data_IF_216902676480
#
_entry.id   IF_216902676480
#
_cell.length_a   1.000
_cell.length_b   1.000
_cell.length_c   1.000
_cell.angle_alpha   90.00
_cell.angle_beta   90.00
_cell.angle_gamma   90.00
#
_symmetry.space_group_name_H-M   'P 1'
#
loop_
_entity.id
_entity.type
_entity.pdbx_description
1 polymer ?
#
# COMPACT_ATOMS: atom_id res chain seq x y z
N UNK A 1 6.22 14.54 8.48
CA UNK A 1 7.32 14.88 7.68
C UNK A 1 8.48 13.63 8.21
N UNK A 2 8.52 12.91 9.56
CA UNK A 2 9.20 11.85 9.74
C UNK A 2 9.52 10.61 8.44
N UNK A 3 8.17 10.57 8.05
CA UNK A 3 7.85 8.89 7.04
C UNK A 3 8.78 9.46 5.66
N UNK A 4 9.28 10.06 5.24
CA UNK A 4 9.81 10.72 4.02
C UNK A 4 10.90 10.74 3.92
N UNK A 5 11.80 10.55 4.83
CA UNK A 5 13.24 10.07 5.11
C UNK A 5 13.58 8.91 5.03
N UNK A 6 12.53 7.96 4.69
CA UNK A 6 13.17 6.61 4.20
C UNK A 6 12.54 6.12 3.29
N UNK A 7 13.53 5.11 2.44
CA UNK A 7 13.69 4.52 1.53
C UNK A 7 11.94 3.30 1.48
N UNK A 8 11.50 3.56 -0.04
CA UNK A 8 10.14 2.79 -0.22
C UNK A 8 10.03 1.79 0.31
N UNK A 9 11.26 0.75 0.39
CA UNK A 9 11.35 -0.51 0.54
C UNK A 9 11.53 -0.64 2.04
N UNK A 10 11.87 0.00 2.77
CA UNK A 10 12.24 -0.10 3.98
C UNK A 10 10.54 0.16 4.66
N UNK A 11 10.00 1.84 4.21
CA UNK A 11 8.62 1.52 4.20
C UNK A 11 7.76 0.96 4.12
N UNK A 12 7.50 0.17 3.41
CA UNK A 12 6.88 -1.05 2.60
C UNK A 12 6.82 -2.08 3.67
N UNK A 13 8.19 -2.59 3.92
CA UNK A 13 8.82 -3.36 5.20
C UNK A 13 7.77 -3.08 6.12
N UNK A 14 8.30 -1.88 6.74
CA UNK A 14 7.38 -1.38 8.08
C UNK A 14 5.80 -2.12 7.59
N UNK A 15 4.92 -1.57 7.12
CA UNK A 15 4.12 -1.61 7.05
C UNK A 15 3.56 -2.71 6.92
N UNK A 16 4.16 -3.94 6.24
CA UNK A 16 3.61 -5.43 5.73
C UNK A 16 4.50 -5.84 7.58
N UNK A 17 5.11 -5.80 7.89
CA UNK A 17 5.48 -6.05 9.01
C UNK A 17 4.49 -5.55 10.54
N UNK A 18 3.84 -4.29 10.60
CA UNK A 18 2.77 -3.47 10.75
C UNK A 18 1.61 -4.95 11.02
N UNK A 19 1.31 -4.89 9.59
CA UNK A 19 0.27 -6.15 9.61
C UNK A 19 0.36 -7.35 10.11
N UNK A 20 1.69 -8.17 10.05
CA UNK A 20 1.69 -9.37 10.04
C UNK A 20 1.78 -9.30 11.83
N UNK A 21 2.16 -8.26 12.51
CA UNK A 21 2.13 -8.27 13.97
C UNK A 21 0.85 -8.24 14.48
N UNK A 22 0.09 -7.05 13.98
CA UNK A 22 -1.50 -7.34 13.70
C UNK A 22 -2.34 -8.61 13.75
N UNK A 23 -1.85 -9.68 12.98
CA UNK A 23 -2.63 -10.49 12.35
C UNK A 23 -1.70 -12.02 13.61
N UNK A 24 -0.44 -11.81 13.95
CA UNK A 24 0.07 -12.42 15.23
C UNK A 24 -0.76 -12.09 16.63
N UNK A 25 -1.19 -10.85 16.85
CA UNK A 25 -1.38 -10.28 17.88
C UNK A 25 -2.74 -11.07 18.08
N UNK A 26 -3.99 -11.06 16.86
CA UNK A 26 -5.07 -11.10 16.77
C UNK A 26 -5.14 -12.91 17.37
N UNK A 27 -4.16 -13.34 16.45
CA UNK A 27 -4.75 -14.92 16.76
C UNK A 27 -4.24 -15.57 17.88
N UNK A 28 -3.09 -14.61 18.85
CA UNK A 28 -3.02 -14.41 20.21
C UNK A 28 -3.91 -14.40 20.62
N UNK A 29 -5.05 -13.51 20.50
CA UNK A 29 -5.98 -12.74 21.70
C UNK A 29 -7.01 -14.21 20.95
N UNK A 30 -7.28 -14.60 20.10
CA UNK A 30 -8.49 -15.51 20.02
C UNK A 30 -7.75 -17.11 20.59
N UNK A 31 -6.67 -17.46 20.39
CA UNK A 31 -6.43 -18.57 21.24
C UNK A 31 -6.28 -18.33 22.85
N UNK A 32 -5.95 -17.50 23.37
CA UNK A 32 -6.33 -16.88 24.63
C UNK A 32 -7.54 -17.06 25.48
N UNK A 33 -8.55 -16.40 24.68
CA UNK A 33 -9.60 -16.27 24.87
C UNK A 33 -10.53 -17.52 24.26
N UNK A 34 -10.11 -18.47 23.69
CA UNK A 34 -10.75 -19.83 23.53
C UNK A 34 -10.25 -21.24 24.91
N UNK A 35 -8.95 -20.56 24.97
CA UNK A 35 -8.10 -21.25 26.37
C UNK A 35 -9.34 -20.90 27.88
N UNK A 36 -9.63 -20.12 27.70
CA UNK A 36 -10.21 -19.56 28.66
C UNK A 36 -11.62 -19.81 28.87
N UNK A 37 -12.29 -19.81 27.74
CA UNK A 37 -13.83 -20.43 27.51
C UNK A 37 -13.83 -21.91 27.41
N UNK A 38 -12.53 -22.40 27.14
CA UNK A 38 -12.91 -24.36 27.37
C UNK A 38 -12.45 -24.83 28.64
N UNK A 39 -11.57 -23.73 29.64
CA UNK A 39 -11.56 -24.16 31.14
C UNK A 39 -12.68 -23.78 32.03
N UNK A 40 -13.71 -22.59 31.55
CA UNK A 40 -14.74 -22.57 31.76
C UNK A 40 -15.58 -23.86 31.84
N UNK A 41 -15.77 -23.77 30.72
CA UNK A 41 -16.34 -25.60 30.13
C UNK A 41 -15.94 -26.53 30.87
N UNK A 42 -14.70 -26.67 30.94
CA UNK A 42 -14.27 -28.18 31.27
C UNK A 42 -14.58 -28.52 33.17
N UNK A 43 -15.33 -26.95 34.09
CA UNK A 43 -15.39 -27.23 34.98
C UNK A 43 -17.05 -28.17 35.13
N UNK A 44 -17.52 -28.17 34.17
CA UNK A 44 -18.87 -28.23 33.95
C UNK A 44 -18.54 -29.41 33.57
N UNK A 45 -17.82 -29.73 32.34
CA UNK A 45 -17.46 -31.04 31.48
C UNK A 45 -16.99 -32.03 32.43
N UNK A 46 -15.72 -32.16 33.42
CA UNK A 46 -15.21 -33.09 34.09
C UNK A 46 -15.69 -33.12 35.67
N UNK A 47 -16.47 -31.97 36.30
CA UNK A 47 -17.11 -31.70 38.06
C UNK A 47 -18.29 -32.04 37.55
N UNK A 48 -19.36 -31.33 37.71
CA UNK A 48 -20.85 -30.94 37.28
C UNK A 48 -21.66 -32.00 36.99
N UNK A 49 -21.19 -32.29 35.65
CA UNK A 49 -21.88 -33.09 34.76
C UNK A 49 -21.73 -34.30 35.09
N UNK A 50 -20.30 -35.25 35.36
CA UNK A 50 -20.48 -36.47 35.91
C UNK A 50 -21.24 -36.75 37.10
N UNK A 51 -21.16 -35.51 38.51
CA UNK A 51 -21.59 -35.49 39.49
C UNK A 51 -23.42 -35.70 39.66
N UNK A 52 -23.81 -35.16 39.08
CA UNK A 52 -25.35 -35.40 38.42
C UNK A 52 -25.97 -35.92 37.79
N UNK A 53 -25.14 -37.12 36.51
CA UNK A 53 -25.38 -38.00 36.37
C UNK A 53 -25.31 -39.32 37.60
N UNK A 54 -23.98 -39.31 38.05
CA UNK A 54 -23.88 -40.24 39.45
C UNK A 54 -24.97 -40.12 40.49
N UNK A 55 -25.91 -38.79 40.64
CA UNK A 55 -26.92 -38.38 41.73
C UNK A 55 -28.53 -39.21 41.25
N UNK A 56 -28.14 -38.77 39.73
CA UNK A 56 -29.91 -39.02 39.03
C UNK A 56 -29.89 -41.00 39.06
N UNK A 57 -27.96 -41.53 39.12
CA UNK A 57 -28.15 -43.03 39.13
C UNK A 57 -28.51 -43.33 41.17
N UNK A 58 -28.00 -42.84 41.80
CA UNK A 58 -28.17 -43.03 43.35
C UNK A 58 -29.66 -42.69 43.85
N UNK A 59 -30.55 -41.82 43.08
CA UNK A 59 -32.08 -41.22 43.10
C UNK A 59 -32.85 -42.73 42.71
N UNK A 60 -32.33 -42.99 41.39
CA UNK A 60 -32.66 -43.91 40.43
C UNK A 60 -33.02 -45.36 41.37
N UNK A 61 -31.61 -45.66 41.59
CA UNK A 61 -31.52 -47.34 42.49
C UNK A 61 -31.98 -47.17 44.05
N UNK A 62 -32.09 -45.87 44.73
CA UNK A 62 -32.67 -46.00 45.73
C UNK A 62 -34.49 -46.04 45.34
N UNK A 63 -35.14 -45.64 44.61
CA UNK A 63 -36.56 -45.77 44.09
C UNK A 63 -36.74 -47.29 44.09
N UNK A 64 -36.18 -47.64 42.96
CA UNK A 64 -36.09 -49.45 42.44
C UNK A 64 -35.62 -50.08 43.89
N UNK A 65 -34.98 -49.84 45.24
CA UNK A 65 -34.45 -50.65 46.44
C UNK A 65 -35.71 -50.35 46.90
N UNK A 66 -36.90 -49.51 47.37
CA UNK A 66 -38.13 -48.74 48.16
C UNK A 66 -38.89 -50.04 47.38
N UNK A 67 -39.58 -49.56 45.79
CA UNK A 67 -39.94 -50.53 45.18
C UNK A 67 -39.65 -52.19 45.39
N UNK A 68 -38.82 -52.54 45.40
CA UNK A 68 -38.41 -54.14 45.54
C UNK A 68 -38.57 -54.37 47.50
N UNK A 69 -38.39 -53.71 48.17
CA UNK A 69 -38.64 -53.74 49.70
C UNK A 69 -40.22 -53.83 49.65
N UNK A 70 -40.85 -52.94 49.62
CA UNK A 70 -42.38 -53.01 49.60
C UNK A 70 -42.81 -54.25 48.84
N UNK A 71 -42.51 -54.37 47.40
CA UNK A 71 -42.77 -55.86 46.71
C UNK A 71 -42.63 -57.22 47.28
N UNK A 72 -41.32 -56.73 48.21
CA UNK A 72 -41.38 -58.20 49.09
C UNK A 72 -42.13 -58.29 50.35
N UNK A 73 -42.82 -57.57 50.72
CA UNK A 73 -43.91 -57.70 51.67
C UNK A 73 -44.92 -57.70 51.17
N UNK A 74 -45.21 -57.59 49.85
CA UNK A 74 -46.70 -58.33 49.41
C UNK A 74 -46.11 -59.10 48.69
N UNK A 75 -45.50 -60.59 48.12
CA UNK A 75 -45.56 -61.58 47.71
C UNK A 75 -45.80 -62.24 48.82
N UNK A 76 -46.49 -63.41 48.90
CA UNK A 76 -46.30 -64.64 49.07
C UNK A 76 -45.25 -65.53 48.97
N UNK A 77 -44.70 -66.46 50.18
CA UNK A 77 -43.88 -66.94 50.19
C UNK A 77 -42.95 -67.89 48.90
N UNK A 78 -43.34 -67.81 47.73
CA UNK A 78 -43.06 -68.65 46.59
C UNK A 78 -41.83 -67.82 45.78
N UNK A 79 -42.00 -66.62 46.12
CA UNK A 79 -41.04 -65.28 45.19
C UNK A 79 -39.71 -65.07 45.74
N UNK A 80 -39.32 -65.56 47.19
CA UNK A 80 -38.53 -64.63 47.93
C UNK A 80 -37.34 -64.72 47.57
N UNK A 81 -36.28 -65.55 46.30
CA UNK A 81 -35.27 -65.77 45.94
C UNK A 81 -35.21 -64.95 44.90
N UNK A 82 -35.60 -64.40 44.47
CA UNK A 82 -35.90 -63.69 43.17
C UNK A 82 -35.81 -61.81 43.99
N UNK A 83 -36.24 -61.78 44.86
CA UNK A 83 -36.55 -60.42 45.32
C UNK A 83 -35.13 -59.83 46.02
N UNK A 84 -34.37 -61.27 46.63
CA UNK A 84 -32.72 -61.10 47.41
C UNK A 84 -32.48 -60.96 46.44
N UNK A 85 -31.81 -61.42 45.20
CA UNK A 85 -30.98 -61.39 44.00
C UNK A 85 -31.03 -59.60 43.54
N UNK A 86 -32.36 -59.13 43.34
CA UNK A 86 -32.64 -57.83 43.12
C UNK A 86 -32.11 -56.67 43.29
N UNK A 87 -32.42 -56.80 44.93
CA UNK A 87 -32.17 -55.76 46.33
C UNK A 87 -30.16 -55.89 45.75
N UNK A 88 -29.81 -57.55 45.44
CA UNK A 88 -28.33 -57.17 45.52
C UNK A 88 -27.59 -56.47 43.81
N UNK A 89 -28.07 -56.88 43.11
CA UNK A 89 -28.42 -55.95 41.90
C UNK A 89 -27.68 -54.59 41.84
N UNK A 90 -29.20 -54.27 42.80
CA UNK A 90 -29.74 -52.78 43.19
C UNK A 90 -28.25 -52.18 44.12
N UNK A 91 -28.07 -52.66 45.00
CA UNK A 91 -26.95 -52.48 46.15
C UNK A 91 -25.36 -52.58 45.02
N UNK A 92 -24.96 -53.20 44.22
CA UNK A 92 -23.93 -53.03 43.65
C UNK A 92 -23.77 -51.94 42.18
N UNK A 93 -25.20 -51.42 41.79
CA UNK A 93 -25.30 -50.32 41.09
C UNK A 93 -25.36 -49.28 41.61
N UNK A 94 -25.91 -49.14 42.98
CA UNK A 94 -25.59 -48.17 43.93
C UNK A 94 -24.51 -47.83 44.20
N UNK A 95 -23.70 -48.59 44.53
CA UNK A 95 -21.95 -49.03 44.95
C UNK A 95 -21.26 -48.04 44.12
N UNK A 96 -21.45 -48.37 42.59
CA UNK A 96 -20.52 -47.43 41.51
C UNK A 96 -20.80 -46.35 41.10
N UNK A 97 -22.28 -45.93 41.63
CA UNK A 97 -23.11 -44.39 41.33
C UNK A 97 -22.59 -43.73 42.61
N UNK A 98 -22.55 -43.90 43.79
CA UNK A 98 -21.88 -43.46 45.05
C UNK A 98 -20.50 -43.71 44.70
N UNK A 99 -19.32 -44.38 44.04
CA UNK A 99 -17.94 -43.97 44.17
C UNK A 99 -17.98 -43.25 43.15
N UNK A 100 -18.48 -43.26 42.08
CA UNK A 100 -18.58 -42.34 40.56
C UNK A 100 -19.14 -40.35 41.39
N UNK A 101 -19.96 -40.65 41.81
CA UNK A 101 -20.14 -39.22 42.97
C UNK A 101 -19.02 -38.65 43.79
N UNK A 102 -18.31 -39.90 44.41
CA UNK A 102 -17.23 -39.20 45.50
C UNK A 102 -16.36 -38.75 44.92
N UNK A 103 -15.67 -39.25 43.59
CA UNK A 103 -14.75 -38.52 42.65
C UNK A 103 -15.32 -37.67 41.95
N UNK A 104 -16.11 -36.93 42.41
CA UNK A 104 -16.57 -35.63 41.82
C UNK A 104 -16.92 -34.72 43.02
N UNK A 105 -16.36 -35.12 44.07
CA UNK A 105 -16.75 -33.86 45.27
C UNK A 105 -15.29 -33.20 45.19
N UNK A 106 -15.91 -31.84 45.27
CA UNK A 106 -15.17 -30.75 45.00
C UNK A 106 -16.00 -29.55 46.57
N UNK A 107 -14.50 -29.61 47.30
CA UNK A 107 -14.79 -28.92 48.74
C UNK A 107 -15.43 -29.16 49.83
N UNK A 108 -15.35 -28.66 50.84
CA UNK A 108 -15.74 -29.54 52.01
C UNK A 108 -17.38 -29.59 52.20
N UNK A 109 -18.62 -28.69 51.48
CA UNK A 109 -19.43 -28.65 51.79
C UNK A 109 -20.48 -29.80 51.07
N UNK A 110 -20.29 -30.01 49.98
CA UNK A 110 -20.42 -31.17 49.34
C UNK A 110 -20.17 -32.25 50.06
N UNK A 111 -18.95 -32.29 50.59
CA UNK A 111 -18.33 -33.76 51.33
C UNK A 111 -19.28 -33.77 52.39
N UNK A 112 -19.95 -33.05 53.18
CA UNK A 112 -19.89 -32.87 54.45
C UNK A 112 -22.04 -33.30 53.89
N UNK A 113 -22.73 -32.61 52.75
CA UNK A 113 -23.93 -33.05 52.44
C UNK A 113 -23.89 -34.52 51.95
N UNK A 114 -22.92 -35.57 51.08
CA UNK A 114 -22.72 -36.73 50.88
C UNK A 114 -22.31 -37.53 51.47
N UNK A 115 -21.74 -37.04 53.05
CA UNK A 115 -21.92 -37.84 54.89
C UNK A 115 -22.77 -37.95 55.37
N UNK A 116 -23.54 -36.97 55.05
CA UNK A 116 -24.92 -36.98 55.73
C UNK A 116 -25.90 -37.84 55.10
N UNK A 117 -26.06 -37.97 53.63
CA UNK A 117 -27.00 -38.73 53.16
C UNK A 117 -26.38 -39.58 53.11
N UNK A 118 -25.11 -40.54 53.19
CA UNK A 118 -24.62 -41.97 53.54
C UNK A 118 -25.06 -42.37 55.41
N UNK A 119 -24.92 -41.74 56.21
CA UNK A 119 -25.53 -41.90 57.34
C UNK A 119 -27.25 -41.91 57.45
N UNK A 120 -27.72 -40.82 56.64
CA UNK A 120 -29.23 -41.17 57.18
C UNK A 120 -29.94 -42.43 56.33
N UNK A 121 -28.99 -43.02 54.58
CA UNK A 121 -28.84 -44.12 53.97
C UNK A 121 -28.62 -45.43 54.72
N UNK A 122 -27.37 -45.33 55.69
CA UNK A 122 -27.10 -46.74 56.64
C UNK A 122 -28.37 -47.09 57.64
N UNK A 123 -29.14 -46.05 58.30
CA UNK A 123 -29.89 -46.02 59.24
C UNK A 123 -31.17 -46.51 58.35
N UNK A 124 -31.87 -46.26 56.90
CA UNK A 124 -32.76 -46.54 55.94
C UNK A 124 -32.13 -48.42 56.08
N UNK A 125 -31.01 -48.66 55.93
CA UNK A 125 -30.63 -49.79 55.54
C UNK A 125 -30.58 -51.10 56.65
N UNK A 126 -30.07 -50.69 57.71
CA UNK A 126 -29.86 -50.81 59.04
C UNK A 126 -31.50 -51.84 59.46
N UNK A 127 -32.19 -51.05 58.80
CA UNK A 127 -33.74 -51.13 59.22
C UNK A 127 -34.64 -51.69 58.16
N UNK A 128 -34.27 -51.83 57.19
CA UNK A 128 -34.42 -52.25 55.69
C UNK A 128 -34.42 -53.98 56.06
N UNK A 129 -32.56 -54.42 56.31
CA UNK A 129 -32.83 -55.77 57.05
C UNK A 129 -33.52 -55.75 58.01
N UNK A 130 -33.73 -55.53 59.07
CA UNK A 130 -34.97 -56.08 59.94
C UNK A 130 -35.67 -56.79 59.45
N UNK A 131 -36.88 -55.76 58.91
CA UNK A 131 -37.96 -55.93 57.93
C UNK A 131 -38.10 -57.07 56.54
N UNK A 132 -36.77 -56.98 56.27
CA UNK A 132 -36.33 -58.61 55.30
C UNK A 132 -36.51 -59.42 56.52
N UNK A 133 -35.68 -59.76 57.36
CA UNK A 133 -35.20 -60.92 58.28
C UNK A 133 -36.55 -61.27 58.66
N UNK A 134 -37.87 -60.05 59.41
CA UNK A 134 -39.30 -60.65 59.78
C UNK A 134 -39.76 -61.42 58.44
N UNK A 135 -39.65 -60.64 57.19
CA UNK A 135 -40.51 -61.29 56.14
C UNK A 135 -40.01 -62.70 56.19
N UNK A 136 -38.72 -63.19 55.93
CA UNK A 136 -38.09 -64.46 55.71
C UNK A 136 -38.16 -65.32 56.85
N UNK A 137 -39.00 -64.74 58.45
CA UNK A 137 -39.00 -65.30 59.33
C UNK A 137 -40.39 -65.50 59.41
N UNK A 138 -41.41 -65.18 58.47
CA UNK A 138 -42.77 -65.31 58.69
C UNK A 138 -43.28 -64.03 59.09
N UNK A 139 -43.25 -63.25 59.88
CA UNK A 139 -43.40 -62.84 60.80
C UNK A 139 -43.65 -61.17 60.21
N UNK A 140 -44.78 -61.37 59.25
CA UNK A 140 -45.38 -60.27 58.44
C UNK A 140 -46.03 -59.12 59.06
N UNK A 141 -47.09 -59.29 60.18
CA UNK A 141 -47.46 -58.35 60.86
C UNK A 141 -46.79 -57.38 61.69
N UNK A 142 -45.26 -57.84 62.04
CA UNK A 142 -44.43 -57.19 62.66
C UNK A 142 -43.47 -56.20 61.40
N UNK A 143 -43.58 -57.14 60.23
CA UNK A 143 -42.77 -56.21 59.04
C UNK A 143 -43.78 -55.16 58.68
N UNK A 144 -45.09 -55.29 58.33
CA UNK A 144 -45.83 -54.38 58.23
C UNK A 144 -45.67 -53.15 58.83
N UNK A 145 -45.94 -53.61 60.11
CA UNK A 145 -45.85 -52.27 61.14
C UNK A 145 -44.67 -51.55 60.97
N UNK A 146 -43.32 -52.01 60.66
CA UNK A 146 -41.99 -51.31 60.68
C UNK A 146 -42.12 -50.81 59.38
N UNK A 147 -42.77 -51.69 58.00
CA UNK A 147 -42.39 -50.75 56.60
C UNK A 147 -43.45 -49.07 57.09
N UNK A 148 -44.97 -49.28 57.45
CA UNK A 148 -45.81 -48.32 57.56
C UNK A 148 -45.73 -46.78 58.76
N UNK A 149 -44.15 -47.45 58.88
CA UNK A 149 -43.73 -46.24 59.83
C UNK A 149 -42.79 -46.14 60.11
N UNK A 150 -41.88 -46.44 60.89
CA UNK A 150 -40.37 -46.63 60.82
C UNK A 150 -39.53 -46.33 59.77
N UNK A 151 -39.53 -47.30 58.59
CA UNK A 151 -38.64 -47.21 57.46
C UNK A 151 -39.11 -46.35 56.57
N UNK A 152 -40.78 -46.04 55.79
CA UNK A 152 -40.96 -44.53 55.75
C UNK A 152 -40.44 -43.63 56.69
N UNK A 153 -40.13 -43.46 57.65
CA UNK A 153 -39.55 -42.23 58.13
C UNK A 153 -38.31 -42.09 57.53
N UNK A 154 -37.60 -43.59 57.35
CA UNK A 154 -36.13 -43.16 57.47
C UNK A 154 -35.86 -42.81 55.86
N UNK A 155 -36.70 -43.72 54.91
CA UNK A 155 -36.62 -43.25 53.49
C UNK A 155 -36.99 -41.99 53.15
N UNK A 156 -37.92 -41.18 54.13
CA UNK A 156 -38.00 -40.00 54.08
C UNK A 156 -36.43 -38.97 53.90
N UNK A 157 -36.24 -39.28 55.35
CA UNK A 157 -34.90 -38.48 55.26
C UNK A 157 -34.05 -38.74 55.25
N UNK A 158 -33.36 -39.90 54.45
CA UNK A 158 -32.62 -40.32 53.53
C UNK A 158 -32.88 -39.98 52.10
N UNK A 159 -34.17 -39.49 51.40
CA UNK A 159 -34.50 -38.95 50.41
C UNK A 159 -34.34 -37.50 50.57
N UNK A 160 -34.84 -36.68 51.70
CA UNK A 160 -34.60 -35.53 51.98
C UNK A 160 -32.81 -35.18 51.90
N UNK A 161 -32.15 -35.84 52.09
CA UNK A 161 -30.85 -35.62 52.75
C UNK A 161 -30.21 -35.87 51.08
N UNK A 162 -30.33 -36.42 50.43
CA UNK A 162 -30.49 -36.75 49.21
C UNK A 162 -30.59 -35.69 48.09
N UNK A 163 -32.32 -35.07 48.39
CA UNK A 163 -32.21 -34.07 47.55
C UNK A 163 -31.58 -32.33 47.67
N UNK A 164 -30.79 -32.40 49.27
CA UNK A 164 -30.29 -31.60 49.55
C UNK A 164 -29.11 -31.71 49.00
N UNK A 165 -28.69 -32.74 48.06
CA UNK A 165 -26.66 -32.86 48.10
C UNK A 165 -27.08 -32.64 46.43
N UNK A 166 -28.80 -32.96 45.70
CA UNK A 166 -28.94 -32.74 44.11
C UNK A 166 -29.29 -31.15 44.74
N UNK A 167 -29.58 -30.40 44.69
CA UNK A 167 -29.96 -29.21 44.99
C UNK A 167 -28.93 -28.36 45.16
N UNK A 168 -27.76 -28.58 45.97
CA UNK A 168 -26.95 -28.08 45.91
C UNK A 168 -25.65 -28.24 44.76
N UNK A 169 -25.57 -29.38 44.05
CA UNK A 169 -24.58 -29.86 42.81
C UNK A 169 -25.77 -29.13 41.85
N UNK A 170 -26.84 -29.08 41.84
CA UNK A 170 -27.87 -28.67 40.85
C UNK A 170 -27.18 -26.63 40.40
N UNK A 171 -27.29 -26.24 41.89
CA UNK A 171 -27.04 -24.85 42.26
C UNK A 171 -25.10 -24.33 41.64
N UNK A 172 -24.72 -25.26 42.04
CA UNK A 172 -23.04 -25.24 41.63
C UNK A 172 -23.18 -25.02 39.99
N UNK A 173 -23.61 -26.24 39.61
CA UNK A 173 -23.58 -26.65 37.57
C UNK A 173 -24.11 -25.12 37.43
N UNK A 174 -25.04 -25.06 37.77
CA UNK A 174 -25.54 -23.90 37.20
C UNK A 174 -25.17 -22.29 37.13
N UNK A 175 -24.32 -22.38 37.64
CA UNK A 175 -23.51 -20.92 38.04
C UNK A 175 -22.36 -20.90 37.04
N UNK A 176 -21.60 -22.32 37.65
CA UNK A 176 -20.46 -22.37 36.06
C UNK A 176 -21.27 -22.71 34.98
N UNK A 177 -22.09 -23.06 34.36
CA UNK A 177 -22.73 -22.73 33.15
C UNK A 177 -23.11 -21.33 33.04
N UNK A 178 -23.44 -20.09 34.00
CA UNK A 178 -23.88 -19.03 33.84
C UNK A 178 -22.56 -18.55 33.55
N UNK A 179 -21.19 -18.76 34.57
CA UNK A 179 -19.84 -18.06 34.57
C UNK A 179 -19.00 -19.05 33.20
N UNK A 180 -19.67 -20.17 32.38
CA UNK A 180 -19.19 -20.05 31.35
C UNK A 180 -19.32 -19.34 29.96
N UNK A 181 -20.94 -18.99 29.91
CA UNK A 181 -21.52 -18.34 29.23
C UNK A 181 -20.80 -16.52 29.43
N UNK A 182 -21.07 -15.79 30.52
CA UNK A 182 -20.33 -14.38 30.22
C UNK A 182 -19.32 -14.54 30.19
N UNK A 183 -18.27 -15.95 30.18
CA UNK A 183 -16.80 -15.80 29.81
C UNK A 183 -16.47 -15.55 28.47
N UNK A 184 -17.72 -16.41 27.59
CA UNK A 184 -17.79 -16.35 26.31
C UNK A 184 -18.18 -15.21 25.86
N UNK A 185 -19.18 -14.22 26.13
CA UNK A 185 -20.04 -13.15 25.81
C UNK A 185 -18.49 -12.12 25.75
N UNK A 186 -17.64 -12.13 27.07
CA UNK A 186 -16.47 -11.00 27.41
C UNK A 186 -15.88 -11.91 26.21
N UNK A 187 -15.46 -12.70 25.96
CA UNK A 187 -14.58 -13.12 24.60
C UNK A 187 -14.38 -12.59 23.33
N UNK A 188 -16.40 -12.70 23.12
CA UNK A 188 -16.56 -12.42 21.77
C UNK A 188 -16.54 -10.84 21.95
N UNK A 189 -16.99 -9.79 22.76
CA UNK A 189 -16.45 -8.76 23.27
C UNK A 189 -14.92 -8.25 22.94
N UNK A 190 -13.79 -9.08 23.75
CA UNK A 190 -12.62 -8.76 23.50
C UNK A 190 -12.15 -8.86 21.78
N UNK A 191 -12.60 -9.65 21.31
CA UNK A 191 -12.07 -10.16 20.18
C UNK A 191 -12.76 -8.94 18.67
N UNK A 192 -14.14 -8.55 18.93
CA UNK A 192 -14.41 -7.53 18.93
C UNK A 192 -13.69 -6.12 18.82
N UNK A 193 -13.35 -5.75 19.51
CA UNK A 193 -12.78 -4.54 20.28
C UNK A 193 -11.68 -4.78 19.81
N UNK A 194 -10.37 -5.75 19.67
CA UNK A 194 -9.36 -6.14 18.93
C UNK A 194 -9.41 -6.26 17.40
N UNK A 195 -10.68 -6.38 17.21
CA UNK A 195 -11.21 -6.36 16.11
C UNK A 195 -11.04 -4.74 14.91
N UNK A 196 -11.54 -3.71 15.81
CA UNK A 196 -12.22 -2.94 15.61
C UNK A 196 -10.76 -1.82 15.94
N UNK A 197 -9.90 -2.08 16.19
CA UNK A 197 -8.40 -1.01 16.95
C UNK A 197 -7.80 -1.37 15.82
N UNK A 198 -7.79 -3.20 15.31
CA UNK A 198 -6.79 -3.42 14.00
C UNK A 198 -7.25 -3.12 12.75
N UNK A 199 -8.66 -2.47 12.70
CA UNK A 199 -9.17 -1.68 11.39
C UNK A 199 -8.51 -0.50 11.40
N UNK A 200 -8.68 0.17 12.52
CA UNK A 200 -8.40 1.59 12.60
C UNK A 200 -6.64 1.83 12.34
N UNK A 201 -6.19 0.66 12.97
CA UNK A 201 -4.94 0.87 12.68
C UNK A 201 -4.56 0.75 11.31
N UNK A 202 -5.08 -0.51 10.36
CA UNK A 202 -5.18 -0.31 8.81
C UNK A 202 -5.65 0.36 8.16
N UNK A 203 -6.83 1.43 8.84
CA UNK A 203 -7.05 2.56 7.85
C UNK A 203 -5.73 4.00 8.00
N UNK A 204 -5.27 3.75 9.41
CA UNK A 204 -4.75 5.25 9.73
C UNK A 204 -3.08 4.81 8.72
N UNK A 205 -2.97 3.51 8.52
CA UNK A 205 -1.50 2.95 7.84
C UNK A 205 -1.65 3.00 6.35
N UNK A 206 -2.88 2.36 5.82
CA UNK A 206 -3.52 3.23 4.82
C UNK A 206 -3.24 4.38 4.48
N UNK A 207 -3.81 5.41 4.69
CA UNK A 207 -4.00 6.98 4.61
C UNK A 207 -2.01 7.47 4.43
N UNK A 208 -1.42 6.75 6.16
CA UNK A 208 -0.34 6.83 5.49
C UNK A 208 0.99 6.60 4.24
N UNK A 209 0.24 5.65 3.91
CA UNK A 209 0.92 4.89 2.94
C UNK A 209 0.63 6.06 1.68
N UNK A 210 -0.43 5.94 1.27
CA UNK A 210 -0.68 6.74 0.10
C UNK A 210 -0.64 7.87 0.04
N UNK A 211 -0.43 9.05 1.16
CA UNK A 211 -0.41 10.02 1.39
C UNK A 211 1.49 10.11 0.81
N UNK A 212 2.06 9.29 1.64
CA UNK A 212 3.93 9.54 1.60
C UNK A 212 4.40 8.49 0.28
N UNK A 213 3.30 7.71 -0.39
CA UNK A 213 4.38 6.92 -1.72
C UNK A 213 3.50 7.56 -3.13
N UNK A 214 1.67 7.05 -2.92
CA UNK A 214 0.85 7.27 -3.66
C UNK A 214 0.92 8.46 -4.52
N UNK A 215 1.10 9.41 -3.85
CA UNK A 215 0.64 10.81 -3.40
C UNK A 215 1.83 11.67 -4.68
N UNK A 216 2.99 11.51 -3.89
CA UNK A 216 4.63 12.54 -4.50
C UNK A 216 4.85 11.20 -5.68
N UNK A 217 4.17 10.33 -6.24
CA UNK A 217 4.38 9.63 -7.11
C UNK A 217 3.71 9.94 -8.42
N UNK A 218 2.28 10.09 -8.09
CA UNK A 218 1.17 10.81 -9.30
C UNK A 218 1.57 12.26 -9.56
N UNK A 219 2.49 12.81 -8.47
CA UNK A 219 2.83 14.52 -8.87
C UNK A 219 4.15 14.27 -10.07
N UNK A 220 4.74 13.13 -9.86
CA UNK A 220 6.28 13.06 -10.35
C UNK A 220 5.62 12.56 -11.79
N UNK A 221 4.58 11.77 -11.94
CA UNK A 221 3.44 11.35 -13.47
C UNK A 221 3.28 12.98 -14.14
N UNK A 222 2.33 13.58 -13.32
CA UNK A 222 1.99 14.76 -13.68
C UNK A 222 3.38 15.79 -14.27
N UNK A 223 4.45 15.84 -13.78
CA UNK A 223 5.51 16.55 -14.25
C UNK A 223 6.08 16.40 -15.09
N UNK A 224 6.16 14.92 -15.46
CA UNK A 224 6.20 14.17 -16.37
C UNK A 224 5.82 14.23 -17.99
N UNK A 225 4.47 14.43 -17.31
CA UNK A 225 3.18 14.56 -18.33
C UNK A 225 3.47 15.99 -19.51
N UNK A 226 3.72 17.33 -18.36
CA UNK A 226 3.46 18.95 -18.30
C UNK A 226 5.17 19.17 -19.47
N UNK A 227 6.42 18.24 -19.09
CA UNK A 227 7.45 18.56 -19.98
C UNK A 227 7.47 18.18 -20.81
N UNK A 228 6.52 16.77 -21.12
CA UNK A 228 6.43 15.92 -22.28
C UNK A 228 5.54 17.13 -23.74
N UNK A 229 4.26 17.56 -23.23
CA UNK A 229 3.62 18.65 -23.67
C UNK A 229 4.42 20.05 -23.60
N UNK A 230 5.68 20.33 -23.72
CA UNK A 230 6.54 21.51 -23.38
C UNK A 230 6.03 22.52 -22.41
N UNK A 231 5.26 23.01 -21.57
CA UNK A 231 5.28 23.14 -20.55
C UNK A 231 6.42 23.11 -19.70
N UNK A 232 7.09 24.18 -19.77
CA UNK A 232 8.33 24.32 -18.68
C UNK A 232 7.93 25.63 -17.49
N UNK A 233 6.87 26.02 -17.40
CA UNK A 233 6.86 27.26 -16.72
C UNK A 233 6.63 26.96 -15.20
N UNK A 234 5.93 25.69 -14.98
CA UNK A 234 5.46 25.65 -13.70
C UNK A 234 6.89 25.25 -12.66
N UNK A 235 7.36 25.51 -11.57
CA UNK A 235 7.99 25.15 -10.36
C UNK A 235 7.41 23.69 -10.24
N UNK A 236 8.93 22.77 -10.27
CA UNK A 236 8.52 21.82 -9.14
C UNK A 236 9.11 21.49 -7.93
N UNK A 237 8.56 21.52 -7.29
CA UNK A 237 8.30 21.47 -5.35
C UNK A 237 8.72 20.09 -5.03
N UNK A 238 9.79 19.89 -4.77
CA UNK A 238 10.45 18.59 -4.19
C UNK A 238 10.29 18.86 -2.90
N UNK A 239 9.89 17.85 -2.02
CA UNK A 239 9.92 17.31 -0.22
C UNK A 239 10.02 16.27 -0.39
N UNK A 240 10.81 16.00 0.65
CA UNK A 240 11.92 14.54 1.35
C UNK A 240 12.98 14.25 0.98
N UNK A 241 13.38 13.26 1.27
CA UNK A 241 14.67 12.27 0.47
C UNK A 241 14.51 10.94 0.08
N UNK A 242 13.49 10.56 -0.24
CA UNK A 242 12.92 9.16 -0.46
C UNK A 242 13.25 9.15 -1.94
N UNK A 243 12.93 7.82 -2.30
CA UNK A 243 13.04 7.77 -4.22
C UNK A 243 11.82 8.63 -4.68
N UNK A 244 10.59 9.08 -4.63
CA UNK A 244 9.56 9.88 -5.14
C UNK A 244 10.82 10.95 -5.34
N UNK A 245 10.93 11.71 -4.23
CA UNK A 245 11.68 12.64 -3.79
C UNK A 245 13.30 13.00 -5.10
N UNK A 246 13.86 11.96 -4.94
CA UNK A 246 14.63 11.72 -5.85
C UNK A 246 14.46 11.76 -7.36
N UNK A 247 13.11 11.74 -7.59
CA UNK A 247 12.79 11.14 -9.04
C UNK A 247 12.11 12.69 -9.20
N UNK A 248 11.35 13.29 -8.28
CA UNK A 248 10.92 14.64 -8.93
C UNK A 248 12.35 15.89 -9.17
N UNK A 249 13.15 15.65 -8.12
CA UNK A 249 14.60 15.88 -8.01
C UNK A 249 15.66 16.20 -9.68
N UNK A 250 15.07 14.23 -9.98
CA UNK A 250 15.80 14.57 -11.41
C UNK A 250 14.56 15.27 -12.80
N UNK A 251 13.72 14.92 -12.57
CA UNK A 251 12.24 16.15 -13.25
C UNK A 251 12.93 17.35 -13.52
N UNK A 252 13.24 17.99 -12.15
CA UNK A 252 13.63 19.31 -11.93
C UNK A 252 14.71 19.69 -12.66
N UNK A 253 15.68 19.26 -12.88
CA UNK A 253 17.09 18.81 -13.26
C UNK A 253 16.76 18.99 -14.90
N UNK A 254 16.15 17.87 -15.28
CA UNK A 254 15.63 18.16 -16.85
C UNK A 254 14.69 18.99 -17.16
N UNK A 255 13.70 19.83 -16.60
CA UNK A 255 13.21 20.74 -16.68
C UNK A 255 13.57 21.85 -17.06
N UNK A 256 15.23 22.35 -16.19
CA UNK A 256 16.19 23.26 -16.17
C UNK A 256 16.72 23.07 -17.23
N UNK A 257 17.29 21.88 -17.50
CA UNK A 257 18.28 21.58 -18.78
C UNK A 257 17.79 22.20 -20.11
N UNK A 258 16.30 21.98 -20.49
CA UNK A 258 15.28 22.05 -21.00
C UNK A 258 15.02 23.56 -21.66
N UNK A 259 14.44 24.43 -20.07
CA UNK A 259 15.14 25.70 -20.65
C UNK A 259 15.94 26.31 -20.78
N UNK A 260 16.90 25.67 -20.33
CA UNK A 260 18.26 26.75 -20.60
C UNK A 260 18.59 26.73 -22.47
N UNK A 261 18.04 25.18 -22.84
CA UNK A 261 18.60 25.25 -24.13
C UNK A 261 17.92 25.89 -25.30
N UNK A 262 16.08 25.95 -24.70
CA UNK A 262 15.12 26.61 -25.30
C UNK A 262 15.91 27.84 -25.66
N UNK A 263 16.10 28.56 -24.76
CA UNK A 263 16.93 30.09 -23.69
C UNK A 263 18.12 30.49 -24.75
N UNK A 264 18.73 29.04 -24.95
CA UNK A 264 19.93 29.60 -25.71
C UNK A 264 19.84 29.79 -27.23
N UNK A 265 18.76 28.86 -27.88
CA UNK A 265 18.07 28.84 -29.04
C UNK A 265 17.55 30.07 -29.41
N UNK A 266 16.30 30.66 -28.89
CA UNK A 266 16.00 31.90 -28.52
C UNK A 266 17.30 33.14 -28.68
N UNK A 267 18.31 32.87 -28.33
CA UNK A 267 18.80 33.67 -28.17
C UNK A 267 20.11 34.00 -29.61
N UNK A 268 20.23 32.75 -30.29
CA UNK A 268 20.69 32.55 -31.22
C UNK A 268 19.98 32.71 -32.58
N UNK A 269 18.91 32.24 -32.49
CA UNK A 269 17.67 32.94 -33.63
C UNK A 269 17.75 34.70 -32.95
N UNK A 270 17.71 35.45 -32.52
CA UNK A 270 17.65 36.97 -32.38
C UNK A 270 18.98 37.37 -32.81
N UNK A 271 20.54 36.38 -32.42
CA UNK A 271 21.12 37.36 -33.06
C UNK A 271 21.53 36.70 -35.05
N UNK A 272 20.84 35.71 -35.29
CA UNK A 272 20.85 35.44 -36.71
C UNK A 272 19.36 36.47 -37.16
N UNK A 273 18.51 36.87 -36.48
CA UNK A 273 17.49 37.95 -37.12
C UNK A 273 18.31 39.33 -37.65
N UNK A 274 19.35 39.46 -36.44
CA UNK A 274 20.18 41.32 -36.42
C UNK A 274 20.91 40.68 -36.89
N UNK A 275 21.88 39.53 -37.40
CA UNK A 275 23.18 39.27 -38.56
C UNK A 275 22.13 39.45 -40.10
N UNK A 276 20.86 39.00 -40.52
CA UNK A 276 20.53 38.95 -41.33
C UNK A 276 19.50 40.66 -41.66
N UNK A 277 19.27 41.22 -40.85
CA UNK A 277 18.86 43.10 -40.48
C UNK A 277 20.49 43.21 -41.21
N UNK A 278 21.38 43.28 -40.40
CA UNK A 278 22.67 43.78 -41.18
C UNK A 278 23.13 43.54 -42.49
N UNK A 279 22.98 41.83 -42.67
CA UNK A 279 23.29 42.06 -43.84
C UNK A 279 22.56 42.42 -45.49
N UNK A 280 20.98 42.48 -45.03
CA UNK A 280 19.72 43.47 -45.53
C UNK A 280 20.90 45.03 -46.10
N UNK A 281 20.70 45.69 -45.01
CA UNK A 281 21.49 46.95 -45.30
C UNK A 281 22.85 47.25 -46.30
N UNK A 282 23.58 45.93 -45.69
CA UNK A 282 24.88 45.80 -46.56
C UNK A 282 24.40 45.81 -48.05
N UNK A 283 23.64 44.78 -47.81
CA UNK A 283 22.88 44.52 -49.55
C UNK A 283 22.39 46.07 -50.57
N UNK A 284 21.66 46.75 -49.79
CA UNK A 284 20.98 47.79 -49.86
C UNK A 284 21.97 48.91 -50.43
N UNK A 285 23.09 48.95 -49.52
CA UNK A 285 24.07 49.77 -49.84
C UNK A 285 25.13 49.55 -50.96
N UNK A 286 25.32 48.39 -51.15
CA UNK A 286 25.82 47.52 -52.34
C UNK A 286 25.28 47.97 -53.20
N UNK A 287 23.68 47.61 -53.33
CA UNK A 287 23.08 48.29 -54.66
C UNK A 287 22.74 49.42 -54.76
N UNK A 288 23.34 50.86 -53.95
CA UNK A 288 23.57 51.57 -54.29
C UNK A 288 24.83 52.14 -55.14
N UNK A 289 26.06 51.78 -54.12
CA UNK A 289 27.41 51.61 -54.79
C UNK A 289 27.42 51.20 -55.81
N UNK A 290 27.22 50.10 -56.32
CA UNK A 290 27.00 49.48 -58.01
C UNK A 290 25.84 50.43 -59.00
N UNK A 291 25.26 51.17 -58.44
CA UNK A 291 24.34 52.30 -59.32
C UNK A 291 25.28 53.37 -59.52
N UNK A 292 26.25 53.66 -58.57
CA UNK A 292 27.26 55.25 -58.90
C UNK A 292 27.90 54.54 -59.61
N UNK A 293 29.09 53.11 -59.14
CA UNK A 293 30.08 52.46 -60.28
C UNK A 293 29.83 52.64 -61.63
N UNK A 294 28.37 52.06 -62.00
CA UNK A 294 27.79 52.56 -63.02
C UNK A 294 27.55 53.68 -64.05
N UNK A 295 27.19 54.47 -63.22
CA UNK A 295 27.16 55.67 -63.72
C UNK A 295 28.59 56.30 -63.69
N UNK A 296 29.69 55.70 -63.02
CA UNK A 296 30.95 56.44 -63.39
C UNK A 296 31.69 55.62 -64.50
N UNK A 297 31.10 54.16 -64.54
CA UNK A 297 31.59 53.61 -66.12
C UNK A 297 31.04 54.26 -66.85
N UNK A 298 29.73 54.76 -67.33
CA UNK A 298 29.56 55.31 -68.06
C UNK A 298 29.80 56.59 -68.52
N UNK A 299 30.11 57.28 -67.41
CA UNK A 299 31.51 58.47 -67.71
C UNK A 299 32.78 58.03 -68.11
N UNK A 300 33.35 57.09 -67.84
CA UNK A 300 34.28 56.79 -68.36
C UNK A 300 34.36 56.14 -70.38
N UNK A 301 33.17 55.51 -70.22
CA UNK A 301 33.39 55.13 -71.27
C UNK A 301 32.85 56.20 -72.68
N UNK A 302 31.83 57.51 -71.53
CA UNK A 302 31.95 58.68 -72.67
C UNK A 302 33.53 59.35 -72.46
N UNK A 303 34.55 59.02 -71.51
CA UNK A 303 35.59 59.83 -71.39
C UNK A 303 36.66 59.07 -72.41
N UNK A 304 36.45 57.49 -72.52
CA UNK A 304 37.30 56.80 -73.59
C UNK A 304 36.90 57.05 -74.67
N UNK A 305 35.05 57.53 -75.43
CA UNK A 305 35.10 57.67 -76.51
C UNK A 305 35.75 58.83 -76.95
N UNK A 306 35.62 59.97 -76.12
CA UNK A 306 35.82 61.40 -76.32
C UNK A 306 37.75 61.58 -76.65
N UNK A 307 38.50 60.37 -75.80
CA UNK A 307 39.84 60.37 -75.85
C UNK A 307 39.97 59.88 -77.17
N UNK A 308 39.03 58.88 -77.60
CA UNK A 308 39.03 58.20 -79.33
C UNK A 308 39.44 59.47 -80.16
N UNK A 309 38.00 60.03 -80.13
CA UNK A 309 38.08 61.17 -80.99
C UNK A 309 38.94 62.18 -81.25
N UNK A 310 39.50 62.59 -79.65
CA UNK A 310 40.74 63.23 -79.65
C UNK A 310 42.61 62.74 -80.30
N UNK A 311 42.43 61.68 -80.61
CA UNK A 311 43.43 60.51 -80.53
C UNK A 311 43.37 60.71 -82.04
N UNK A 312 42.13 60.11 -82.69
CA UNK A 312 41.79 60.16 -84.31
C UNK A 312 41.86 62.01 -84.71
N UNK A 313 41.76 62.94 -83.95
CA UNK A 313 41.85 64.27 -84.59
C UNK A 313 43.65 64.92 -84.18
N UNK A 314 44.42 63.99 -83.43
CA UNK A 314 45.71 63.98 -83.42
C UNK A 314 46.38 63.47 -84.82
N UNK A 315 45.57 62.28 -84.91
CA UNK A 315 46.12 61.13 -86.03
C UNK A 315 45.85 61.76 -86.95
N UNK A 316 45.01 62.68 -87.16
CA UNK A 316 44.37 63.36 -88.40
C UNK A 316 45.25 64.83 -89.01
N UNK A 317 45.64 65.41 -88.09
CA UNK A 317 46.70 66.34 -87.86
C UNK A 317 48.24 66.01 -87.98
N UNK A 318 48.44 65.19 -87.57
CA UNK A 318 49.86 64.43 -88.23
C UNK A 318 49.55 64.01 -89.39
N UNK A 319 49.07 63.55 -90.15
CA UNK A 319 48.72 62.85 -91.32
C UNK A 319 48.69 64.60 -92.04
N UNK A 320 47.92 65.32 -91.94
CA UNK A 320 47.71 66.31 -92.54
C UNK A 320 49.17 67.39 -92.51
N UNK A 321 50.18 67.46 -90.92
CA UNK A 321 51.49 67.94 -90.83
C UNK A 321 52.41 67.34 -92.05
N UNK A 322 52.21 65.87 -91.70
CA UNK A 322 53.00 65.33 -92.96
C UNK A 322 53.14 65.54 -94.19
N UNK A 323 51.75 65.28 -94.44
CA UNK A 323 51.69 66.18 -95.76
C UNK A 323 52.14 66.95 -96.54
N UNK A 324 51.57 68.65 -95.11
CA UNK A 324 52.40 69.69 -95.30
C UNK A 324 54.02 69.78 -95.29
N UNK A 325 54.32 69.33 -94.61
CA UNK A 325 56.14 69.00 -94.61
C UNK A 325 56.43 68.61 -95.82
N UNK A 326 55.62 67.63 -96.83
CA UNK A 326 55.88 66.67 -97.97
C UNK A 326 56.07 67.63 -98.88
N UNK A 327 54.93 68.48 -99.11
CA UNK A 327 55.00 69.75 -99.71
C UNK A 327 55.73 70.68 -99.96
N UNK A 328 55.93 70.70 -98.45
CA UNK A 328 57.06 72.06 -98.48
C UNK A 328 58.78 71.73 -98.87
N UNK A 329 59.08 70.28 -98.54
CA UNK A 329 60.17 69.47 -99.48
C UNK A 329 60.14 69.52 -100.40
N UNK A 330 58.66 69.47 -101.22
CA UNK A 330 58.91 69.77 -102.88
C UNK A 330 58.87 71.02 -103.27
N UNK A 331 58.65 72.13 -102.83
CA UNK A 331 58.74 73.23 -102.76
C UNK A 331 60.31 73.74 -102.77
N UNK A 332 60.87 73.01 -102.21
CA UNK A 332 62.52 73.11 -101.94
C UNK A 332 63.01 72.45 -102.75
N UNK A 333 62.64 71.23 -103.25
CA UNK A 333 63.24 71.02 -104.24
C UNK A 333 63.28 71.66 -105.73
N UNK A 334 61.50 72.10 -105.78
CA UNK A 334 61.89 73.31 -107.06
C UNK A 334 62.60 74.70 -107.07
N UNK A 335 62.21 74.83 -105.88
CA UNK A 335 63.62 75.96 -105.80
C UNK A 335 64.67 75.58 -106.09
N UNK A 336 65.66 74.78 -105.95
CA UNK A 336 66.68 73.68 -106.39
C UNK A 336 66.94 73.94 -107.73
N UNK A 337 66.07 73.77 -108.82
CA UNK A 337 66.03 73.54 -109.36
C UNK A 337 65.97 74.56 -110.35
N UNK A 338 65.48 75.58 -109.96
CA UNK A 338 65.42 77.14 -110.62
C UNK A 338 66.87 77.79 -110.36
N UNK A 339 67.56 77.21 -109.73
CA UNK A 339 68.92 77.85 -109.32
C UNK A 339 70.26 77.23 -110.20
N UNK A 340 69.42 76.45 -111.12
CA UNK A 340 70.87 75.26 -111.66
C UNK A 340 71.00 75.69 -113.54
N UNK A 341 70.16 76.71 -114.25
CA UNK A 341 70.09 76.85 -115.64
C UNK A 341 69.93 78.25 -116.00
N UNK A 342 70.85 79.02 -115.96
CA UNK A 342 71.23 80.41 -116.42
C UNK A 342 71.79 81.76 -115.99
N UNK A 343 73.10 82.10 -116.22
CA UNK A 343 73.90 81.94 -117.12
C UNK A 343 75.24 82.72 -116.70
N UNK A 344 76.55 83.60 -117.44
CA UNK A 344 77.51 83.00 -117.30
C UNK A 344 78.37 84.71 -117.16
N UNK A 345 79.53 84.33 -116.46
CA UNK A 345 80.86 85.65 -116.46
C UNK A 345 81.33 86.95 -117.46
N UNK A 346 81.32 88.07 -116.13
CA UNK A 346 81.96 89.01 -116.29
C UNK A 346 82.51 89.86 -117.21
N UNK A 347 82.87 91.40 -117.04
CA UNK A 347 83.86 92.31 -116.23
C UNK A 347 83.55 93.10 -115.49
N UNK A 348 84.34 94.51 -115.01
CA UNK A 348 83.86 95.70 -114.35
C UNK A 348 83.67 95.99 -113.24
N UNK A 349 83.24 96.38 -112.07
CA UNK A 349 81.89 96.43 -111.12
C UNK A 349 81.97 97.91 -110.36
N UNK A 350 80.89 98.68 -110.95
CA UNK A 350 80.37 99.39 -110.35
C UNK A 350 78.98 99.54 -110.84
N UNK A 351 77.71 99.77 -109.81
CA UNK A 351 76.99 100.53 -110.09
C UNK A 351 75.98 101.38 -109.58
N UNK A 352 75.42 102.38 -109.30
CA UNK A 352 74.69 103.30 -108.33
C UNK A 352 72.98 102.52 -108.72
N UNK A 353 72.36 103.38 -107.79
CA UNK A 353 70.93 103.75 -107.90
C UNK A 353 69.77 102.82 -107.86
N UNK A 354 69.07 103.19 -106.44
CA UNK A 354 67.21 103.08 -107.04
C UNK A 354 66.46 102.02 -106.85
N UNK A 355 65.20 102.64 -106.15
CA UNK A 355 63.91 102.06 -106.70
C UNK A 355 63.59 100.21 -107.58
#
# INVERSE_FOLDING_TARGET
MLLRNMKIGKRAGCFFTTLAVLILSMGGVAVYETQRMDSATDEIRVNWLPAMIALNGISSSLAQERAATLRAALEDSSGEGTSLHLLGSIEDTLRNSLNSYESTIDGPQDRNLFNAFLEARKQYTDLQLQVLANINEGRMTQAKQQISGPLIQRADHMMDALSTLVDFNYKGAHTASQHSSDVGDDALRAIVLALLLIILVLVAVALLFTNSVVTPLAEAVMVAERIAIGDLTREIVVAGQDEPALLLHALRRMQQSLRETIGKIATSSNRLASASERLHGVTEDTSRDLLLQSTEIDQAATAVNQMTSAVEEVASNAVSTAEASQDADQTTRDGQDQRSNGWPTAPTKLPACWM
#
